data_IF_491538343843
#
_entry.id   IF_491538343843
#
_cell.length_a   1.000
_cell.length_b   1.000
_cell.length_c   1.000
_cell.angle_alpha   90.00
_cell.angle_beta   90.00
_cell.angle_gamma   90.00
#
_symmetry.space_group_name_H-M   'P 1'
#
loop_
_entity.id
_entity.type
_entity.pdbx_description
1 polymer ?
#
# COMPACT_ATOMS: atom_id res chain seq x y z
N UNK A 1 19.87 21.47 -5.57
CA UNK A 1 18.32 21.79 -6.02
C UNK A 1 17.23 20.63 -5.51
N UNK A 2 16.31 20.81 -4.77
CA UNK A 2 15.36 19.31 -5.12
C UNK A 2 14.22 18.85 -5.89
N UNK A 3 14.22 17.68 -5.74
CA UNK A 3 13.15 17.73 -7.62
C UNK A 3 12.39 16.65 -7.18
N UNK A 4 10.86 16.98 -7.51
CA UNK A 4 9.57 16.53 -7.33
C UNK A 4 9.49 15.20 -8.08
N UNK A 5 8.59 14.34 -7.35
CA UNK A 5 8.75 12.95 -7.60
C UNK A 5 7.48 12.80 -8.55
N UNK A 6 7.78 12.14 -10.06
CA UNK A 6 6.85 11.67 -11.23
C UNK A 6 6.40 11.19 -11.42
N UNK A 7 5.42 9.77 -10.48
CA UNK A 7 4.85 8.60 -11.05
C UNK A 7 4.64 8.52 -12.33
N UNK A 8 5.25 8.01 -13.34
CA UNK A 8 4.72 6.73 -14.80
C UNK A 8 4.88 5.79 -14.72
N UNK A 9 5.74 5.20 -13.93
CA UNK A 9 5.80 3.55 -14.08
C UNK A 9 5.79 2.95 -12.87
N UNK A 10 4.95 3.64 -11.72
CA UNK A 10 5.32 2.87 -10.32
C UNK A 10 5.10 1.17 -10.29
N UNK A 11 5.71 0.28 -9.51
CA UNK A 11 5.09 -1.01 -9.44
C UNK A 11 4.71 -1.49 -7.71
N UNK A 12 3.38 -2.13 -8.47
CA UNK A 12 3.23 -2.72 -7.34
C UNK A 12 2.51 -4.01 -7.35
N UNK A 13 2.99 -4.76 -6.65
CA UNK A 13 2.81 -6.36 -6.19
C UNK A 13 2.50 -6.59 -4.89
N UNK A 14 1.40 -7.66 -5.41
CA UNK A 14 0.47 -8.16 -4.53
C UNK A 14 0.48 -9.53 -4.29
N UNK A 15 1.19 -10.00 -3.50
CA UNK A 15 0.90 -11.77 -3.00
C UNK A 15 2.11 -12.20 -4.58
N UNK A 16 3.13 -11.75 -4.72
CA UNK A 16 4.13 -12.06 -5.62
C UNK A 16 3.37 -11.66 -7.13
N UNK A 17 2.70 -10.77 -7.25
CA UNK A 17 1.65 -10.98 -8.77
C UNK A 17 1.97 -9.26 -9.13
N UNK A 18 2.18 -8.81 -10.11
CA UNK A 18 2.45 -7.53 -10.60
C UNK A 18 1.17 -6.71 -11.52
N UNK A 19 0.52 -5.93 -10.29
CA UNK A 19 -0.72 -5.90 -10.82
C UNK A 19 -0.36 -4.14 -10.96
N UNK A 20 0.72 -3.94 -11.45
CA UNK A 20 1.05 -1.93 -12.21
C UNK A 20 0.26 -1.52 -13.08
N UNK A 21 -0.06 -2.45 -14.07
CA UNK A 21 -1.17 -2.27 -14.99
C UNK A 21 -2.33 -1.59 -15.32
N UNK A 22 -2.92 -2.01 -13.68
CA UNK A 22 -4.32 -2.20 -13.25
C UNK A 22 -4.59 -1.15 -12.79
N UNK A 23 -3.42 -0.65 -11.96
CA UNK A 23 -3.28 0.46 -11.06
C UNK A 23 -3.33 2.02 -11.65
N UNK A 24 -4.12 2.53 -10.92
CA UNK A 24 -4.44 4.45 -11.20
C UNK A 24 -3.80 5.08 -10.20
N UNK A 25 -3.61 4.35 -8.85
CA UNK A 25 -3.34 5.50 -7.51
C UNK A 25 -2.85 4.23 -6.90
N UNK A 26 -1.65 4.46 -5.87
CA UNK A 26 -1.65 4.06 -4.85
C UNK A 26 -0.80 4.81 -3.60
N UNK A 27 -1.25 4.60 -2.63
CA UNK A 27 -1.20 5.47 -1.23
C UNK A 27 -0.30 4.62 0.15
N UNK A 28 0.72 4.41 0.05
CA UNK A 28 1.51 3.47 1.25
C UNK A 28 1.72 4.33 2.30
N UNK A 29 1.50 4.05 3.00
CA UNK A 29 1.72 5.59 4.37
C UNK A 29 2.30 4.03 5.38
N UNK A 30 3.22 4.64 5.99
CA UNK A 30 3.83 3.96 7.47
C UNK A 30 3.22 4.54 8.08
N UNK A 31 2.89 4.21 9.29
CA UNK A 31 2.76 4.92 10.82
C UNK A 31 3.12 4.21 11.95
N UNK A 32 3.40 5.11 12.93
CA UNK A 32 3.74 4.29 14.20
C UNK A 32 2.45 5.91 14.99
N UNK A 33 2.27 4.48 16.31
CA UNK A 33 0.75 5.32 16.67
C UNK A 33 1.89 6.26 17.92
N UNK A 34 1.40 7.15 18.00
CA UNK A 34 1.88 7.85 19.29
C UNK A 34 0.95 7.94 20.57
N UNK A 35 2.05 7.69 21.85
CA UNK A 35 1.67 7.63 23.05
C UNK A 35 2.08 8.66 23.96
N UNK A 36 1.13 9.20 24.17
CA UNK A 36 1.62 10.42 25.35
C UNK A 36 2.21 10.19 26.40
N UNK A 37 3.52 11.03 27.06
CA UNK A 37 4.31 10.19 27.62
C UNK A 37 4.49 11.73 28.57
N UNK A 38 3.64 12.53 28.49
CA UNK A 38 3.69 13.77 29.53
C UNK A 38 3.35 13.88 30.61
N UNK A 39 4.44 14.36 31.53
CA UNK A 39 4.64 13.73 32.85
C UNK A 39 4.51 15.49 34.06
N UNK A 40 3.76 15.12 34.95
CA UNK A 40 3.84 16.63 36.14
C UNK A 40 5.58 17.73 35.98
N UNK A 41 4.80 18.98 35.53
CA UNK A 41 6.17 19.63 35.50
C UNK A 41 6.66 19.81 34.35
N UNK A 42 6.26 19.52 33.17
CA UNK A 42 6.41 19.50 31.75
C UNK A 42 5.35 20.60 31.24
N UNK A 43 6.14 21.69 30.60
CA UNK A 43 5.33 22.43 30.13
C UNK A 43 5.02 22.33 28.31
N UNK A 44 5.57 20.75 27.67
CA UNK A 44 5.23 20.66 26.55
C UNK A 44 4.83 19.29 26.34
N UNK A 45 4.40 18.77 25.66
CA UNK A 45 3.57 17.48 25.80
C UNK A 45 5.05 16.71 25.25
N UNK A 46 5.01 15.54 25.63
CA UNK A 46 5.98 14.29 25.06
C UNK A 46 5.01 12.93 24.38
N UNK A 47 5.89 12.73 23.70
CA UNK A 47 5.16 11.50 22.83
C UNK A 47 6.30 10.25 22.59
N UNK A 48 6.26 8.69 22.71
CA UNK A 48 6.60 8.20 22.53
C UNK A 48 6.03 7.14 21.76
N UNK A 49 6.43 5.99 20.58
CA UNK A 49 6.33 5.64 20.08
C UNK A 49 5.46 4.50 20.23
N UNK A 50 4.52 3.77 19.32
CA UNK A 50 3.86 2.90 20.16
C UNK A 50 3.44 1.59 18.85
N UNK A 51 2.82 0.64 18.59
CA UNK A 51 2.66 0.18 17.91
C UNK A 51 2.97 0.59 16.52
N UNK A 52 3.58 -0.14 15.46
CA UNK A 52 3.46 0.36 14.32
C UNK A 52 2.06 -0.64 12.99
N UNK A 53 1.24 1.00 12.82
CA UNK A 53 0.19 0.29 11.88
C UNK A 53 0.27 1.01 10.37
N UNK A 54 1.04 0.35 9.16
CA UNK A 54 1.19 0.97 8.16
C UNK A 54 -0.01 0.77 7.20
N UNK A 55 -0.13 1.00 5.97
CA UNK A 55 -1.37 0.89 5.01
C UNK A 55 -1.07 1.16 3.93
N UNK A 56 -1.28 0.40 2.98
CA UNK A 56 -1.70 0.55 1.42
C UNK A 56 -3.03 0.10 1.09
N UNK A 57 -2.88 1.88 0.12
CA UNK A 57 -4.55 1.98 -0.42
C UNK A 57 -4.29 1.80 -2.20
N UNK A 58 -5.11 1.18 -2.95
CA UNK A 58 -4.95 0.69 -3.84
C UNK A 58 -5.89 1.34 -4.95
N UNK A 59 -6.10 2.09 -5.99
CA UNK A 59 -7.03 2.38 -6.60
C UNK A 59 -6.71 1.61 -7.84
N UNK A 60 -7.64 0.99 -8.46
CA UNK A 60 -7.09 -0.33 -9.77
C UNK A 60 -8.32 -0.37 -10.59
N UNK A 61 -8.18 -0.32 -11.72
CA UNK A 61 -9.65 -0.95 -12.66
C UNK A 61 -10.12 -2.40 -12.47
N UNK A 62 -10.66 -2.89 -12.08
CA UNK A 62 -11.36 -4.09 -11.88
C UNK A 62 -11.02 -5.00 -13.58
N UNK A 63 -10.84 -6.37 -13.17
CA UNK A 63 -11.37 -7.47 -14.77
C UNK A 63 -11.41 -8.34 -13.92
N UNK A 64 -12.01 -9.24 -14.89
CA UNK A 64 -12.51 -10.51 -13.99
C UNK A 64 -11.75 -11.25 -15.32
N UNK A 65 -10.69 -10.89 -16.12
CA UNK A 65 -10.18 -12.21 -16.38
C UNK A 65 -8.85 -12.42 -15.70
N UNK A 66 -8.14 -13.63 -16.29
CA UNK A 66 -7.29 -14.63 -15.66
C UNK A 66 -6.48 -13.77 -15.39
N UNK A 67 -5.71 -13.78 -14.21
CA UNK A 67 -4.41 -13.49 -13.88
C UNK A 67 -4.94 -11.89 -13.69
N UNK A 68 -5.69 -11.36 -13.81
CA UNK A 68 -6.42 -9.71 -13.17
C UNK A 68 -6.63 -9.80 -12.35
N UNK A 69 -7.04 -8.18 -11.69
CA UNK A 69 -7.68 -7.64 -10.34
C UNK A 69 -8.25 -8.85 -9.82
N UNK A 70 -9.91 -9.45 -10.61
CA UNK A 70 -10.44 -10.05 -9.25
C UNK A 70 -9.89 -11.91 -9.30
N UNK A 71 -9.69 -12.10 -10.45
CA UNK A 71 -8.94 -13.49 -10.19
C UNK A 71 -7.51 -13.44 -9.08
N UNK A 72 -6.83 -12.36 -8.88
CA UNK A 72 -5.46 -12.01 -8.04
C UNK A 72 -6.45 -11.65 -6.83
N UNK A 73 -7.12 -11.25 -6.54
CA UNK A 73 -7.62 -10.95 -5.01
C UNK A 73 -8.84 -11.61 -4.06
N UNK A 74 -9.45 -12.57 -5.18
CA UNK A 74 -10.71 -12.70 -4.55
C UNK A 74 -10.18 -14.08 -3.49
N UNK A 75 -9.05 -14.46 -3.44
CA UNK A 75 -8.82 -15.89 -2.57
C UNK A 75 -7.97 -14.73 -1.68
N UNK A 76 -7.61 -13.69 -1.63
CA UNK A 76 -6.86 -12.63 -0.52
C UNK A 76 -7.52 -12.47 0.58
N UNK A 77 -8.93 -11.95 0.25
CA UNK A 77 -9.57 -11.42 1.18
C UNK A 77 -9.95 -12.03 2.63
N UNK A 78 -9.64 -11.07 3.91
CA UNK A 78 -9.91 -12.18 5.07
C UNK A 78 -8.34 -13.08 5.41
N UNK A 79 -7.20 -12.97 4.35
CA UNK A 79 -6.31 -12.88 4.42
C UNK A 79 -4.76 -12.40 4.94
N UNK A 80 -4.28 -12.72 5.65
CA UNK A 80 -2.76 -11.62 5.23
C UNK A 80 -1.90 -12.12 4.21
N UNK A 81 -1.07 -10.85 3.42
CA UNK A 81 -0.66 -11.36 2.17
C UNK A 81 0.78 -10.12 2.05
N UNK A 82 1.45 -10.35 1.52
CA UNK A 82 2.82 -9.31 1.16
C UNK A 82 2.57 -8.81 0.03
N UNK A 83 2.57 -7.29 0.24
CA UNK A 83 2.45 -5.97 -0.79
C UNK A 83 3.77 -5.06 -0.69
N UNK A 84 4.38 -4.91 -1.92
CA UNK A 84 5.52 -3.93 -2.35
C UNK A 84 5.25 -2.95 -3.18
N UNK A 85 5.38 -1.94 -2.95
CA UNK A 85 5.30 -0.42 -4.02
C UNK A 85 6.70 0.16 -4.20
N UNK A 86 6.83 0.52 -5.03
CA UNK A 86 8.32 0.91 -5.66
C UNK A 86 7.62 1.71 -6.36
N UNK A 87 8.41 3.17 -6.65
CA UNK A 87 8.12 4.90 -7.11
C UNK A 87 8.42 4.50 -8.81
N UNK A 88 9.39 3.94 -9.46
CA UNK A 88 9.56 3.26 -10.77
C UNK A 88 9.96 2.29 -10.84
N UNK A 89 9.87 1.25 -12.16
CA UNK A 89 10.32 0.20 -12.83
C UNK A 89 11.53 -0.32 -13.05
N UNK A 90 12.62 0.98 -12.10
CA UNK A 90 13.89 0.47 -12.31
C UNK A 90 14.54 -0.23 -11.50
N UNK A 91 15.86 -0.46 -11.11
CA UNK A 91 16.34 -1.36 -10.67
C UNK A 91 16.08 -0.72 -8.84
N UNK A 92 15.89 -1.48 -7.91
CA UNK A 92 16.13 -0.86 -6.30
C UNK A 92 17.71 -0.13 -6.04
N UNK A 93 17.00 1.18 -5.92
CA UNK A 93 18.19 1.71 -4.80
C UNK A 93 18.16 2.61 -3.76
N UNK A 94 19.12 3.43 -3.56
CA UNK A 94 18.31 4.72 -2.50
C UNK A 94 17.22 5.61 -2.89
N UNK A 95 17.47 5.67 -4.21
CA UNK A 95 16.39 7.11 -5.02
C UNK A 95 15.42 6.41 -5.68
N UNK A 96 15.25 4.98 -5.33
CA UNK A 96 13.86 4.18 -6.05
C UNK A 96 13.88 2.74 -4.80
N UNK A 97 13.86 3.08 -3.70
CA UNK A 97 13.10 2.26 -2.70
C UNK A 97 12.08 1.24 -2.88
N UNK A 98 12.36 -0.02 -2.40
CA UNK A 98 10.71 -0.72 -2.81
C UNK A 98 10.62 -0.82 -0.98
N UNK A 99 9.47 -0.70 -0.89
CA UNK A 99 8.81 -0.43 0.50
C UNK A 99 8.16 -2.15 0.24
N UNK A 100 8.20 -2.37 1.38
CA UNK A 100 7.07 -4.20 1.78
C UNK A 100 6.24 -3.96 3.22
N UNK A 101 4.93 -4.45 2.81
CA UNK A 101 4.70 -4.79 3.91
C UNK A 101 4.26 -6.55 3.59
N UNK A 102 4.68 -7.12 4.96
CA UNK A 102 4.81 -8.07 5.47
C UNK A 102 3.55 -8.43 6.15
N UNK A 103 2.80 -9.67 5.42
CA UNK A 103 1.35 -9.82 6.58
C UNK A 103 0.40 -8.73 6.76
N UNK A 104 0.26 -8.00 5.20
CA UNK A 104 -0.47 -6.74 5.23
C UNK A 104 -2.10 -7.63 5.53
N UNK A 105 -3.07 -7.57 5.97
CA UNK A 105 -4.17 -8.25 6.10
C UNK A 105 -5.42 -6.68 5.36
N UNK A 106 -5.84 -7.61 4.48
CA UNK A 106 -6.78 -7.66 3.05
C UNK A 106 -8.26 -7.76 3.69
N UNK A 107 -8.99 -6.96 4.11
CA UNK A 107 -10.17 -6.59 4.82
C UNK A 107 -11.94 -7.17 3.95
N UNK A 108 -11.48 -6.34 2.77
CA UNK A 108 -12.49 -5.84 2.14
C UNK A 108 -12.33 -6.04 0.08
N UNK A 109 -12.63 -6.28 -0.30
CA UNK A 109 -12.38 -6.27 -1.60
C UNK A 109 -13.76 -6.49 -2.64
N UNK A 110 -14.02 -4.74 -3.17
CA UNK A 110 -15.20 -4.48 -3.52
C UNK A 110 -15.42 -5.21 -5.02
N UNK A 111 -16.56 -6.25 -5.32
CA UNK A 111 -16.69 -7.28 -6.01
C UNK A 111 -16.98 -6.07 -7.48
N UNK A 112 -17.91 -5.41 -7.72
CA UNK A 112 -17.97 -4.38 -8.60
C UNK A 112 -18.45 -2.83 -7.94
N UNK A 113 -18.13 -1.78 -8.47
CA UNK A 113 -17.98 -1.10 -8.56
C UNK A 113 -17.98 0.61 -9.37
N UNK A 114 -19.42 -0.42 -10.19
CA UNK A 114 -18.76 0.79 -11.29
C UNK A 114 -20.48 1.14 -11.92
N UNK A 115 -20.87 2.12 -12.92
CA UNK A 115 -21.52 2.47 -13.76
C UNK A 115 -21.81 2.44 -15.06
N UNK A 116 -22.65 2.29 -15.57
CA UNK A 116 -22.91 2.28 -16.99
C UNK A 116 -22.19 3.46 -17.88
N UNK A 117 -21.64 2.73 -18.84
CA UNK A 117 -21.00 3.85 -19.33
C UNK A 117 -19.27 4.43 -18.62
N UNK A 118 -18.80 4.29 -17.56
CA UNK A 118 -17.76 4.00 -16.80
C UNK A 118 -16.73 3.13 -16.57
N UNK A 119 -15.95 2.84 -16.62
CA UNK A 119 -14.45 1.78 -16.19
C UNK A 119 -14.96 1.32 -14.87
N UNK A 120 -15.21 -0.07 -14.40
CA UNK A 120 -14.91 -0.23 -12.97
C UNK A 120 -13.83 -0.21 -12.13
N UNK A 121 -13.54 1.26 -11.25
CA UNK A 121 -12.55 1.47 -10.29
C UNK A 121 -13.06 1.07 -8.73
N UNK A 122 -12.02 -0.03 -8.59
CA UNK A 122 -12.19 -0.50 -7.12
C UNK A 122 -11.06 0.41 -6.28
N UNK A 123 -10.94 0.33 -4.83
CA UNK A 123 -10.78 0.72 -4.27
C UNK A 123 -10.11 -0.53 -3.16
N UNK A 124 -8.86 -1.07 -2.62
CA UNK A 124 -8.45 -1.52 -1.93
C UNK A 124 -7.61 -1.51 -0.84
N UNK A 125 -7.99 -1.50 0.71
CA UNK A 125 -6.50 -1.07 1.56
C UNK A 125 -6.10 -2.40 2.24
N UNK A 126 -4.77 -2.62 2.07
CA UNK A 126 -4.17 -3.54 3.08
C UNK A 126 -3.42 -3.11 4.41
N UNK A 127 -3.65 -3.40 5.77
CA UNK A 127 -3.67 -2.74 6.85
C UNK A 127 -2.89 -3.82 7.69
N UNK A 128 -1.54 -2.97 8.45
CA UNK A 128 -0.90 -3.88 9.52
C UNK A 128 0.04 -4.65 8.64
N UNK A 129 0.83 -5.69 9.55
CA UNK A 129 1.81 -6.26 9.36
C UNK A 129 3.72 -5.03 9.35
N UNK A 130 4.39 -6.36 8.64
CA UNK A 130 5.94 -5.59 9.35
C UNK A 130 6.39 -4.71 7.98
N UNK A 131 6.86 -3.52 8.52
CA UNK A 131 7.23 -2.33 7.36
C UNK A 131 8.83 -2.67 7.16
N UNK A 132 9.28 -3.40 5.78
CA UNK A 132 10.28 -3.06 5.72
C UNK A 132 10.78 -2.35 4.44
N UNK A 133 11.80 -2.11 3.94
CA UNK A 133 12.35 -1.24 2.78
C UNK A 133 13.69 -1.85 2.49
N UNK A 134 13.60 -1.77 0.74
CA UNK A 134 14.56 -2.19 0.51
C UNK A 134 15.69 -1.28 -0.60
N UNK A 135 16.51 -0.82 -0.19
CA UNK A 135 17.26 0.36 -1.21
C UNK A 135 18.81 -0.58 -1.77
N UNK A 136 18.63 -1.55 -2.23
CA UNK A 136 19.91 -2.17 -3.01
C UNK A 136 19.26 -3.41 -3.67
#
# INVERSE_FOLDING_TARGET
>A
MASTTYLSNPVVTINAVDMSDQCTSAVFTRMIESLEATAFGQTNRSYVGGLENSTLTVSMYNSFSASETYATLKALVGTQVTVKIKPTAAATSATNPESTLTGAYLESLPIVNGQLGALDVIDITFTGGAYTVAIA
#
